data_IF_689073915039
#
_entry.id   IF_689073915039
#
_cell.length_a   1.000
_cell.length_b   1.000
_cell.length_c   1.000
_cell.angle_alpha   90.00
_cell.angle_beta   90.00
_cell.angle_gamma   90.00
#
_symmetry.space_group_name_H-M   'P 1'
#
loop_
_entity.id
_entity.type
_entity.pdbx_description
1 polymer ?
#
# COMPACT_ATOMS: atom_id res chain seq x y z
N UNK A 1 13.60 -2.06 2.50
CA UNK A 1 13.32 -3.39 1.81
C UNK A 1 12.06 -3.14 1.12
N UNK A 2 12.20 -3.34 -0.22
CA UNK A 2 10.47 -2.96 -1.26
C UNK A 2 10.04 -4.06 -1.41
N UNK A 3 10.76 -5.24 -0.85
CA UNK A 3 9.74 -6.44 -1.11
C UNK A 3 8.99 -6.70 0.31
N UNK A 4 9.49 -6.19 1.71
CA UNK A 4 8.52 -6.38 2.51
C UNK A 4 7.06 -5.76 2.29
N UNK A 5 7.01 -4.28 1.94
CA UNK A 5 5.77 -3.16 1.37
C UNK A 5 5.31 -3.70 0.49
N UNK A 6 5.90 -4.68 -0.64
CA UNK A 6 4.89 -5.25 -1.39
C UNK A 6 3.99 -6.19 -1.30
N UNK A 7 4.53 -7.22 -0.25
CA UNK A 7 3.94 -8.59 0.38
C UNK A 7 2.64 -7.73 0.72
N UNK A 8 2.96 -7.13 1.59
CA UNK A 8 1.94 -6.18 2.77
C UNK A 8 0.56 -5.72 2.06
N UNK A 9 0.86 -5.47 0.86
CA UNK A 9 -0.37 -4.82 0.13
C UNK A 9 -1.04 -5.79 -0.73
N UNK A 10 -1.23 -7.02 -0.65
CA UNK A 10 -2.09 -8.64 -0.85
C UNK A 10 -2.53 -8.18 0.09
N UNK A 11 -2.63 -7.99 1.40
CA UNK A 11 -3.31 -7.99 2.65
C UNK A 11 -4.46 -7.01 2.38
N UNK A 12 -3.75 -5.67 2.38
CA UNK A 12 -4.94 -4.82 1.95
C UNK A 12 -5.58 -4.94 1.16
N UNK A 13 -5.42 -5.26 -0.03
CA UNK A 13 -6.05 -5.40 -1.02
C UNK A 13 -7.37 -6.25 -0.83
N UNK A 14 -6.99 -7.27 -0.04
CA UNK A 14 -8.31 -8.37 0.64
C UNK A 14 -9.01 -8.08 1.36
N UNK A 15 -8.49 -7.34 2.70
CA UNK A 15 -9.39 -6.27 3.66
C UNK A 15 -10.23 -5.27 2.92
N UNK A 16 -9.62 -4.96 1.68
CA UNK A 16 -10.85 -3.78 0.51
C UNK A 16 -11.42 -4.25 -0.48
N UNK A 17 -11.62 -5.86 -0.26
CA UNK A 17 -12.79 -6.30 -1.00
C UNK A 17 -14.24 -6.41 -0.53
N UNK A 18 -14.64 -5.24 0.61
CA UNK A 18 -15.34 -4.64 1.19
C UNK A 18 -14.84 -3.20 1.42
N UNK A 19 -15.46 -2.08 1.47
CA UNK A 19 -14.83 -0.43 1.41
C UNK A 19 -14.40 -0.75 2.78
N UNK A 20 -13.22 0.04 2.96
CA UNK A 20 -12.27 -0.30 4.17
C UNK A 20 -11.76 1.17 4.74
N UNK A 21 -11.66 1.79 6.16
CA UNK A 21 -11.11 3.20 6.02
C UNK A 21 -9.63 2.75 6.24
N UNK A 22 -8.95 3.60 6.77
CA UNK A 22 -6.93 3.27 7.09
C UNK A 22 -6.89 2.82 7.85
N UNK A 23 -7.68 3.32 9.12
CA UNK A 23 -7.71 2.16 10.23
C UNK A 23 -8.06 0.94 9.81
N UNK A 24 -9.37 0.79 9.52
CA UNK A 24 -9.91 -0.55 9.13
C UNK A 24 -8.84 -2.34 8.60
N UNK A 25 -7.97 -1.38 7.28
CA UNK A 25 -6.72 -1.76 7.14
C UNK A 25 -5.23 -2.67 7.94
N UNK A 26 -5.50 -1.67 9.36
CA UNK A 26 -4.26 -2.03 10.20
C UNK A 26 -3.96 -3.72 10.31
N UNK A 27 -4.76 -4.59 10.66
CA UNK A 27 -4.40 -5.98 11.00
C UNK A 27 -3.85 -6.53 9.14
N UNK A 28 -3.62 -6.19 8.24
CA UNK A 28 -2.85 -6.14 6.93
C UNK A 28 -1.73 -6.23 7.55
N UNK A 29 -1.65 -4.50 8.48
CA UNK A 29 0.23 -4.17 7.89
C UNK A 29 0.49 -4.15 9.85
N UNK A 30 -0.01 -4.59 10.64
CA UNK A 30 0.17 -4.50 12.26
C UNK A 30 -0.46 -5.67 12.31
N UNK A 31 1.02 -6.69 13.09
CA UNK A 31 0.32 -7.92 14.08
C UNK A 31 0.39 -7.91 15.54
N UNK A 32 0.02 -5.92 15.78
CA UNK A 32 -0.46 -6.08 17.47
C UNK A 32 -1.13 -5.20 16.84
N UNK A 33 -1.72 -4.77 17.93
CA UNK A 33 -2.98 -3.52 18.32
C UNK A 33 -2.13 -2.45 18.28
N UNK A 34 -2.36 -1.25 17.27
CA UNK A 34 -1.48 -0.17 17.28
C UNK A 34 -2.23 0.74 17.95
N UNK A 35 -1.37 1.19 19.23
CA UNK A 35 -1.87 2.00 20.04
C UNK A 35 -1.28 3.57 20.93
N UNK A 36 -1.45 4.71 21.32
CA UNK A 36 -0.62 5.78 21.78
C UNK A 36 0.19 6.15 20.71
N UNK A 37 1.38 6.69 20.87
CA UNK A 37 1.67 7.64 19.60
C UNK A 37 2.30 6.88 18.51
N UNK A 38 1.89 5.68 18.54
CA UNK A 38 2.34 4.93 17.67
C UNK A 38 0.88 5.06 16.61
N UNK A 39 0.04 5.12 16.76
CA UNK A 39 -1.71 5.30 16.11
C UNK A 39 -1.05 6.53 14.75
N UNK A 40 -0.52 7.31 14.92
CA UNK A 40 -0.86 8.33 13.64
C UNK A 40 0.02 8.17 12.91
N UNK A 41 1.21 7.02 13.43
CA UNK A 41 2.30 6.78 12.51
C UNK A 41 1.63 5.78 11.11
N UNK A 42 1.05 4.65 12.11
CA UNK A 42 0.84 3.64 11.30
C UNK A 42 -0.62 4.26 10.58
N UNK A 43 -1.20 4.79 10.46
CA UNK A 43 -1.86 5.54 10.20
C UNK A 43 -1.33 5.82 9.14
N UNK A 44 -0.07 6.93 8.92
CA UNK A 44 0.20 7.34 8.18
C UNK A 44 0.67 6.07 7.07
N UNK A 45 0.96 4.94 7.45
CA UNK A 45 1.42 4.27 6.69
C UNK A 45 0.48 2.99 5.92
N UNK A 46 -0.74 2.79 6.11
CA UNK A 46 -1.90 2.60 5.97
C UNK A 46 -2.42 3.57 4.81
N UNK A 47 -2.34 4.90 4.25
CA UNK A 47 -2.63 5.77 3.71
C UNK A 47 -1.89 5.91 2.67
N UNK A 48 -0.30 5.92 3.01
CA UNK A 48 0.28 5.45 1.64
C UNK A 48 -0.15 4.29 1.14
N UNK A 49 0.03 3.28 1.45
CA UNK A 49 -0.45 1.70 1.00
C UNK A 49 -1.64 2.13 -0.27
N UNK A 50 -2.72 2.44 0.70
CA UNK A 50 -3.87 2.60 0.31
C UNK A 50 -3.99 3.61 -0.98
N UNK A 51 -3.00 4.66 -1.16
CA UNK A 51 -3.09 5.72 -2.43
C UNK A 51 -1.74 4.97 -3.02
N UNK A 52 -1.18 4.71 -2.76
CA UNK A 52 -0.47 4.08 -3.97
C UNK A 52 -1.19 2.84 -4.51
N UNK A 53 -2.04 1.95 -3.94
CA UNK A 53 -2.92 0.62 -4.63
C UNK A 53 -3.96 1.59 -5.65
N UNK A 54 -4.43 2.93 -5.08
CA UNK A 54 -5.44 3.37 -5.75
C UNK A 54 -4.96 4.24 -6.68
N UNK A 55 -3.27 4.76 -7.07
CA UNK A 55 -2.34 5.10 -8.32
C UNK A 55 -2.00 3.90 -9.44
N UNK A 56 -2.44 2.72 -8.42
CA UNK A 56 -2.40 1.50 -9.45
C UNK A 56 -3.59 1.19 -9.69
N UNK A 57 -4.48 1.94 -9.60
CA UNK A 57 -6.32 1.28 -10.08
C UNK A 57 -6.70 -0.15 -9.04
N UNK A 58 -6.06 -0.20 -8.82
CA UNK A 58 -6.80 -1.69 -7.90
C UNK A 58 -7.46 -0.91 -6.47
N UNK A 59 -7.84 -0.40 -6.23
CA UNK A 59 -8.52 0.23 -5.35
C UNK A 59 -9.21 1.53 -5.71
N UNK A 60 -10.28 1.85 -5.43
CA UNK A 60 -10.88 3.17 -5.70
C UNK A 60 -11.54 3.76 -4.16
N UNK A 61 -11.02 5.31 -4.30
CA UNK A 61 -11.51 5.77 -3.02
C UNK A 61 -12.67 6.11 -3.30
N UNK A 62 -13.95 6.10 -1.39
CA UNK A 62 -15.39 6.91 -1.81
C UNK A 62 -15.52 7.46 -0.41
N UNK A 63 -16.23 8.37 -0.35
CA UNK A 63 -16.27 9.11 0.98
C UNK A 63 -17.61 8.66 1.02
N UNK A 64 -17.72 8.69 2.29
CA UNK A 64 -19.16 8.20 3.03
C UNK A 64 -19.31 8.44 4.45
N UNK A 65 -20.13 9.15 4.73
CA UNK A 65 -20.70 10.03 6.12
C UNK A 65 -19.24 10.23 6.90
N UNK A 66 -18.37 11.26 6.05
CA UNK A 66 -17.58 12.14 6.29
C UNK A 66 -16.26 11.42 6.50
N UNK A 67 -16.45 10.27 6.19
CA UNK A 67 -14.98 8.79 6.07
C UNK A 67 -14.99 8.63 4.94
N UNK A 68 -13.58 8.90 4.64
CA UNK A 68 -12.71 8.40 3.38
C UNK A 68 -12.43 6.70 3.42
N UNK A 69 -13.18 5.98 2.93
CA UNK A 69 -12.83 4.54 2.52
C UNK A 69 -12.52 4.32 1.20
N UNK A 70 -12.18 3.11 1.20
CA UNK A 70 -11.49 2.66 -0.15
C UNK A 70 -11.81 0.89 -0.23
N UNK A 71 -12.46 0.58 -1.51
CA UNK A 71 -13.05 -0.52 -2.08
C UNK A 71 -11.59 -1.02 -3.60
N UNK A 72 -11.61 -2.20 -3.26
CA UNK A 72 -10.80 -2.87 -4.49
C UNK A 72 -11.57 -3.35 -5.61
N UNK A 73 -11.56 -2.58 -6.15
CA UNK A 73 -12.02 -2.66 -7.72
C UNK A 73 -11.19 -3.27 -9.38
N UNK A 74 -10.16 -3.78 -9.18
CA UNK A 74 -9.10 -4.91 -9.75
C UNK A 74 -8.55 -5.85 -9.36
N UNK A 75 -7.86 -6.45 -9.74
CA UNK A 75 -6.84 -7.82 -9.35
C UNK A 75 -5.67 -6.60 -8.80
N UNK A 76 -4.93 -7.65 -8.02
CA UNK A 76 -3.60 -6.75 -7.64
C UNK A 76 -2.63 -7.79 -7.74
N UNK A 77 -1.97 -7.65 -8.92
CA UNK A 77 -0.60 -8.42 -9.48
C UNK A 77 0.70 -7.82 -8.40
N UNK A 78 0.95 -9.10 -7.52
CA UNK A 78 2.17 -8.41 -7.11
C UNK A 78 3.25 -8.58 -7.47
N UNK A 79 3.41 -9.52 -8.60
CA UNK A 79 4.44 -10.82 -9.30
C UNK A 79 5.17 -9.15 -10.72
N UNK A 80 3.44 -8.93 -11.01
CA UNK A 80 4.17 -8.08 -12.34
C UNK A 80 4.81 -6.86 -11.76
N UNK A 81 3.68 -6.24 -10.50
CA UNK A 81 4.68 -4.86 -9.48
C UNK A 81 6.36 -5.08 -9.41
N UNK A 82 5.96 -6.40 -8.74
CA UNK A 82 7.43 -6.32 -8.35
C UNK A 82 8.55 -6.56 -9.50
N UNK A 83 8.86 -7.00 -10.61
CA UNK A 83 9.31 -7.14 -11.77
C UNK A 83 9.36 -5.41 -12.18
N UNK A 84 8.72 -4.89 -12.77
CA UNK A 84 8.57 -3.50 -12.34
C UNK A 84 9.48 -2.85 -12.01
N UNK A 85 9.34 -2.79 -10.59
CA UNK A 85 9.73 -2.02 -9.63
C UNK A 85 11.60 -2.41 -9.26
N UNK A 86 11.51 -3.48 -9.87
CA UNK A 86 13.35 -4.11 -9.97
C UNK A 86 13.60 -3.63 -10.97
N UNK A 87 13.13 -3.32 -12.45
CA UNK A 87 13.73 -2.71 -13.68
C UNK A 87 14.01 -1.29 -13.33
N UNK A 88 12.65 -0.62 -12.87
CA UNK A 88 13.32 0.95 -12.51
C UNK A 88 14.15 0.80 -11.51
N UNK A 89 14.68 0.01 -10.20
CA UNK A 89 15.43 0.33 -9.20
C UNK A 89 17.17 0.22 -10.27
N UNK A 90 17.33 -1.08 -11.18
CA UNK A 90 18.27 -0.97 -11.48
C UNK A 90 18.14 -0.22 -12.38
N UNK A 91 17.51 0.32 -13.66
CA UNK A 91 17.89 1.66 -14.73
C UNK A 91 18.19 2.67 -13.24
N UNK A 92 17.94 3.08 -12.19
CA UNK A 92 18.02 4.45 -11.22
C UNK A 92 19.37 3.78 -10.79
N UNK A 93 19.43 2.79 -10.21
CA UNK A 93 21.04 2.45 -9.97
C UNK A 93 22.08 2.66 -11.41
N UNK A 94 22.10 2.08 -12.67
CA UNK A 94 22.74 2.54 -13.73
C UNK A 94 22.86 3.80 -13.62
N UNK A 95 22.02 4.81 -13.96
CA UNK A 95 22.25 6.36 -14.24
C UNK A 95 22.79 6.80 -12.81
N UNK A 96 22.80 6.30 -11.82
CA UNK A 96 23.34 6.97 -10.22
C UNK A 96 24.57 7.78 -10.32
N UNK A 97 25.02 9.03 -10.06
CA UNK A 97 26.26 9.79 -10.24
C UNK A 97 27.17 8.73 -9.85
N UNK A 98 26.93 7.95 -8.97
CA UNK A 98 28.13 7.28 -7.85
C UNK A 98 28.77 5.87 -8.62
N UNK A 99 27.99 5.40 -9.56
CA UNK A 99 28.12 4.37 -10.40
C UNK A 99 29.47 4.93 -11.31
N UNK A 100 30.60 4.70 -10.45
CA UNK A 100 31.82 4.00 -11.48
C UNK A 100 32.37 3.70 -12.86
#
# INVERSE_FOLDING_TARGET
MIGKHVSRLNGVVDLCATPRSAVEVFPALFRRRVRGMEFAMATGEAIAHLHFLEALGVVARRERDGVTRFERIADYDEAGLRARLDAITEEERERAPWKA
#
